data_IF_309905796164
#
_entry.id   IF_309905796164
#
_cell.length_a   1.000
_cell.length_b   1.000
_cell.length_c   1.000
_cell.angle_alpha   90.00
_cell.angle_beta   90.00
_cell.angle_gamma   90.00
#
_symmetry.space_group_name_H-M   'P 1'
#
loop_
_entity.id
_entity.type
_entity.pdbx_description
1 polymer ?
#
# COMPACT_ATOMS: atom_id res chain seq x y z
N UNK A 1 17.05 -7.54 8.57
CA UNK A 1 15.94 -8.19 9.48
C UNK A 1 15.47 -9.25 8.44
N UNK A 2 15.29 -10.72 9.08
CA UNK A 2 16.31 -11.53 8.47
C UNK A 2 14.78 -12.02 8.08
N UNK A 3 13.97 -11.95 8.30
CA UNK A 3 11.90 -12.15 8.03
C UNK A 3 11.65 -11.37 6.62
N UNK A 4 12.73 -10.20 5.89
CA UNK A 4 12.30 -9.40 5.13
C UNK A 4 12.30 -10.02 3.82
N UNK A 5 13.35 -11.43 3.90
CA UNK A 5 13.83 -11.36 2.80
C UNK A 5 12.75 -13.08 2.65
N UNK A 6 11.73 -13.13 3.98
CA UNK A 6 11.38 -14.89 3.69
C UNK A 6 9.83 -14.34 3.86
N UNK A 7 8.82 -13.98 2.98
CA UNK A 7 7.62 -13.25 3.12
C UNK A 7 6.96 -15.06 2.86
N UNK A 8 5.43 -14.71 3.25
CA UNK A 8 4.73 -16.21 3.34
C UNK A 8 4.38 -16.67 2.03
N UNK A 9 4.52 -18.02 1.55
CA UNK A 9 3.55 -18.39 0.67
C UNK A 9 2.42 -18.69 1.05
N UNK A 10 1.50 -18.27 -0.13
CA UNK A 10 0.24 -18.67 0.00
C UNK A 10 0.29 -20.35 -0.04
N UNK A 11 0.81 -21.47 -0.64
CA UNK A 11 0.52 -22.43 -1.08
C UNK A 11 1.02 -23.30 0.37
N UNK A 12 1.91 -22.72 1.35
CA UNK A 12 2.70 -23.11 2.75
C UNK A 12 2.51 -22.34 4.05
N UNK A 13 1.52 -21.94 4.39
CA UNK A 13 0.92 -21.05 5.11
C UNK A 13 0.36 -21.88 6.42
N UNK A 14 1.22 -21.19 7.23
CA UNK A 14 0.71 -21.53 8.95
C UNK A 14 -0.62 -20.49 9.61
N UNK A 15 -1.33 -21.42 10.58
CA UNK A 15 -2.70 -21.13 10.66
C UNK A 15 -2.73 -19.52 10.93
N UNK A 16 -1.45 -19.36 11.62
CA UNK A 16 -1.02 -17.50 12.03
C UNK A 16 -0.38 -16.64 10.46
N UNK A 17 0.10 -17.40 9.23
CA UNK A 17 0.67 -16.33 8.51
C UNK A 17 0.03 -15.37 8.35
N UNK A 18 -1.35 -15.14 7.96
CA UNK A 18 -2.09 -14.10 7.61
C UNK A 18 -2.10 -12.88 8.77
N UNK A 19 -1.74 -13.45 9.87
CA UNK A 19 -1.74 -12.47 11.41
C UNK A 19 -0.35 -11.68 11.31
N UNK A 20 0.66 -12.62 10.80
CA UNK A 20 2.22 -12.55 10.97
C UNK A 20 2.21 -11.88 9.79
N UNK A 21 1.81 -11.61 8.18
CA UNK A 21 2.09 -10.90 7.26
C UNK A 21 1.62 -9.62 7.39
N UNK A 22 -0.15 -9.43 8.21
CA UNK A 22 -0.28 -8.31 8.22
C UNK A 22 0.80 -7.46 9.45
N UNK A 23 1.07 -8.24 10.59
CA UNK A 23 1.78 -7.59 11.45
C UNK A 23 3.40 -6.77 10.83
N UNK A 24 4.02 -7.84 9.81
CA UNK A 24 5.18 -7.47 8.84
C UNK A 24 4.76 -6.54 7.91
N UNK A 25 3.54 -5.87 7.62
CA UNK A 25 2.87 -5.03 6.67
C UNK A 25 3.43 -3.96 7.83
N UNK A 26 2.25 -3.80 9.04
CA UNK A 26 2.50 -2.90 9.54
C UNK A 26 3.86 -2.17 9.79
N UNK A 27 5.11 -2.91 10.69
CA UNK A 27 6.29 -3.12 10.93
C UNK A 27 6.63 -2.13 9.67
N UNK A 28 6.74 -2.67 8.46
CA UNK A 28 7.35 -1.72 7.26
C UNK A 28 7.09 -0.50 7.20
N UNK A 29 5.27 -0.57 7.36
CA UNK A 29 4.96 0.85 6.92
C UNK A 29 5.66 1.69 7.93
N UNK A 30 5.42 1.53 9.37
CA UNK A 30 6.19 2.58 10.88
C UNK A 30 7.69 2.31 10.05
N UNK A 31 8.58 1.94 9.70
CA UNK A 31 10.19 1.39 8.74
C UNK A 31 10.38 2.76 8.28
N UNK A 32 9.03 2.36 7.16
CA UNK A 32 9.30 3.87 5.97
C UNK A 32 8.69 5.32 6.69
N UNK A 33 7.89 5.31 7.12
CA UNK A 33 7.24 6.90 7.89
C UNK A 33 9.33 7.24 8.31
N UNK A 34 9.21 6.13 9.39
CA UNK A 34 10.31 6.68 9.82
C UNK A 34 12.01 7.78 9.17
N UNK A 35 12.13 6.30 8.16
CA UNK A 35 13.00 6.66 7.23
C UNK A 35 12.81 8.06 6.20
N UNK A 36 11.65 8.57 6.03
CA UNK A 36 10.99 9.33 5.06
C UNK A 36 10.87 10.89 6.19
N UNK A 37 10.77 10.38 7.27
CA UNK A 37 10.57 11.67 8.29
C UNK A 37 12.35 12.15 8.66
N UNK A 38 13.01 11.43 8.45
CA UNK A 38 14.84 11.41 8.66
C UNK A 38 15.34 12.95 7.90
N UNK A 39 15.76 13.84 8.78
CA UNK A 39 16.71 15.12 8.35
C UNK A 39 17.54 14.69 6.88
N UNK A 40 18.01 13.25 7.13
CA UNK A 40 19.06 13.03 6.34
C UNK A 40 18.67 11.51 5.76
N UNK A 41 19.02 11.34 4.40
CA UNK A 41 19.05 10.36 3.90
C UNK A 41 19.03 9.11 4.52
N UNK A 42 18.45 8.49 4.89
CA UNK A 42 18.11 7.19 5.65
C UNK A 42 17.58 5.76 4.90
N UNK A 43 18.18 4.96 4.74
CA UNK A 43 17.59 3.66 3.48
C UNK A 43 17.79 2.77 4.14
N UNK A 44 16.96 2.45 5.22
CA UNK A 44 17.49 1.05 6.40
C UNK A 44 16.65 -0.14 5.49
N UNK A 45 15.91 -0.01 4.45
CA UNK A 45 15.40 -1.19 3.73
C UNK A 45 15.80 -0.61 2.09
N UNK A 46 16.47 -1.72 1.40
CA UNK A 46 17.64 -1.75 0.36
C UNK A 46 16.47 -1.91 -0.66
N UNK A 47 16.76 -0.92 -1.78
CA UNK A 47 15.01 -1.20 -3.28
C UNK A 47 15.20 -2.27 -3.17
N UNK A 48 16.49 -2.76 -3.68
CA UNK A 48 16.34 -3.98 -4.15
C UNK A 48 15.54 -5.59 -3.44
N UNK A 49 15.11 -5.11 -2.32
CA UNK A 49 14.30 -5.33 -1.59
C UNK A 49 12.57 -5.28 -2.14
N UNK A 50 11.94 -4.76 -3.61
CA UNK A 50 10.96 -4.45 -3.70
C UNK A 50 10.35 -6.05 -4.09
N UNK A 51 10.65 -6.95 -4.48
CA UNK A 51 10.51 -7.88 -4.57
C UNK A 51 9.36 -9.04 -3.73
N UNK A 52 10.30 -8.56 -2.03
CA UNK A 52 9.61 -9.47 -1.16
C UNK A 52 8.65 -8.57 -0.59
N UNK A 53 8.85 -6.94 -0.81
CA UNK A 53 8.01 -6.02 -0.24
C UNK A 53 6.31 -6.15 -1.19
N UNK A 54 6.68 -6.75 -2.43
CA UNK A 54 5.75 -7.06 -3.30
C UNK A 54 4.99 -8.55 -3.02
N UNK A 55 5.87 -9.01 -2.55
CA UNK A 55 5.26 -10.80 -2.14
C UNK A 55 4.58 -10.26 -0.64
N UNK A 56 4.86 -9.93 0.12
CA UNK A 56 4.20 -9.05 1.24
C UNK A 56 2.65 -8.80 0.92
N UNK A 57 2.76 -7.63 0.29
CA UNK A 57 1.83 -7.33 -0.44
C UNK A 57 0.51 -8.26 -0.97
N UNK A 58 1.32 -9.31 -2.16
CA UNK A 58 0.42 -10.16 -2.50
C UNK A 58 -0.32 -11.25 -1.70
N UNK A 59 0.42 -11.74 -1.07
CA UNK A 59 -0.02 -12.43 0.32
C UNK A 59 -1.24 -11.91 0.95
N UNK A 60 -1.08 -10.85 1.51
CA UNK A 60 -1.90 -10.31 2.10
C UNK A 60 -3.30 -10.05 1.57
N UNK A 61 -2.96 -9.60 -0.01
CA UNK A 61 -3.91 -8.94 -0.89
C UNK A 61 -4.60 -10.46 -0.88
N UNK A 62 -4.34 -11.29 -1.27
CA UNK A 62 -4.94 -12.88 -1.57
C UNK A 62 -5.51 -13.70 -0.64
N UNK A 63 -5.37 -13.25 0.99
CA UNK A 63 -5.65 -14.56 1.71
C UNK A 63 -6.64 -12.89 2.32
N UNK A 64 -6.90 -12.04 2.11
CA UNK A 64 -8.07 -10.76 2.90
C UNK A 64 -9.55 -11.13 2.76
N UNK A 65 -9.69 -12.07 1.08
CA UNK A 65 -11.40 -12.37 1.25
C UNK A 65 -11.75 -13.10 2.11
N UNK A 66 -10.77 -14.40 2.50
CA UNK A 66 -11.10 -15.32 3.86
C UNK A 66 -10.72 -15.04 4.78
N UNK A 67 -9.99 -13.85 5.04
CA UNK A 67 -9.04 -13.71 6.84
C UNK A 67 -9.68 -12.48 6.94
N UNK A 68 -10.19 -11.56 6.50
CA UNK A 68 -10.58 -10.42 6.75
C UNK A 68 -11.71 -10.09 7.95
N UNK A 69 -12.22 -11.48 8.38
CA UNK A 69 -13.39 -11.41 9.45
C UNK A 69 -13.24 -12.15 10.84
N UNK A 70 -12.16 -12.71 10.41
CA UNK A 70 -11.40 -13.33 11.82
C UNK A 70 -10.78 -12.54 12.81
N UNK A 71 -10.58 -11.56 12.57
CA UNK A 71 -10.37 -10.54 13.95
C UNK A 71 -10.37 -8.99 12.85
N UNK A 72 -10.55 -8.53 13.97
CA UNK A 72 -10.11 -6.61 13.70
C UNK A 72 -9.19 -6.02 12.91
N UNK A 73 -7.94 -7.16 13.39
CA UNK A 73 -6.46 -6.59 12.82
C UNK A 73 -6.85 -7.38 10.90
N UNK A 74 -7.31 -8.36 10.98
CA UNK A 74 -7.33 -8.87 9.73
C UNK A 74 -8.41 -7.17 8.87
N UNK A 75 -9.38 -6.96 9.59
CA UNK A 75 -10.36 -6.20 8.89
C UNK A 75 -9.53 -4.84 8.43
N UNK A 76 -8.64 -4.66 9.27
CA UNK A 76 -7.48 -3.36 9.03
C UNK A 76 -6.30 -4.16 7.76
N UNK A 77 -6.79 -4.76 7.50
CA UNK A 77 -5.31 -5.66 6.80
C UNK A 77 -5.11 -5.03 4.77
N UNK A 78 -6.58 -4.68 4.18
CA UNK A 78 -6.09 -3.73 3.03
C UNK A 78 -5.49 -2.31 3.05
N UNK A 79 -5.99 -1.71 4.60
CA UNK A 79 -6.17 -0.29 4.90
C UNK A 79 -4.04 -0.30 5.34
N UNK A 80 -3.16 -1.59 5.92
CA UNK A 80 -2.19 -1.73 5.70
C UNK A 80 -1.81 -1.83 4.42
N UNK A 81 -1.74 -2.73 3.61
CA UNK A 81 -1.69 -3.25 2.33
C UNK A 81 -1.22 -2.05 1.48
N UNK A 82 -2.11 -1.11 1.48
CA UNK A 82 -2.39 0.06 0.24
C UNK A 82 -1.73 1.21 0.85
N UNK A 83 -1.46 1.71 2.01
CA UNK A 83 -0.62 2.63 2.76
C UNK A 83 0.48 1.80 2.40
N UNK A 84 1.21 0.66 2.65
CA UNK A 84 2.39 0.39 2.53
C UNK A 84 2.94 0.37 1.29
N UNK A 85 2.21 0.19 0.45
CA UNK A 85 2.26 0.61 -1.33
C UNK A 85 2.66 1.99 -1.49
N UNK A 86 1.98 3.09 -0.87
CA UNK A 86 1.93 4.40 -1.19
C UNK A 86 3.62 4.22 0.22
N UNK A 87 4.04 4.25 0.88
CA UNK A 87 4.95 4.49 1.45
C UNK A 87 6.21 4.15 0.72
N UNK A 88 6.35 2.90 0.43
CA UNK A 88 7.37 2.19 -0.71
C UNK A 88 7.53 2.89 -1.58
N UNK A 89 6.56 3.36 -2.51
CA UNK A 89 6.60 4.20 -4.19
C UNK A 89 7.13 5.40 -3.20
N UNK A 90 7.01 5.94 -2.57
CA UNK A 90 7.71 7.17 -2.46
C UNK A 90 9.26 7.15 -1.56
N UNK A 91 8.92 6.34 -0.95
CA UNK A 91 10.30 5.47 -0.10
C UNK A 91 11.67 5.65 -1.38
N UNK A 92 10.88 4.93 -2.43
CA UNK A 92 11.66 4.20 -3.64
C UNK A 92 12.45 5.31 -4.33
N UNK A 93 11.13 6.04 -4.88
CA UNK A 93 11.67 7.60 -5.43
C UNK A 93 12.34 8.39 -4.79
N UNK A 94 12.09 8.53 -3.37
CA UNK A 94 13.14 9.52 -2.56
C UNK A 94 14.73 8.83 -2.24
N UNK A 95 14.92 7.12 -2.48
CA UNK A 95 15.58 6.76 -2.51
C UNK A 95 16.77 7.38 -3.68
N UNK A 96 16.32 7.14 -5.17
CA UNK A 96 16.75 7.43 -6.33
C UNK A 96 17.07 8.60 -6.02
N UNK A 97 16.74 9.87 -5.76
CA UNK A 97 17.19 11.30 -5.48
C UNK A 97 18.54 11.11 -4.31
N UNK A 98 18.60 10.22 -3.68
CA UNK A 98 19.73 10.46 -2.94
C UNK A 98 20.97 9.18 -3.16
N UNK A 99 20.71 7.88 -3.76
CA UNK A 99 21.50 7.32 -4.10
C UNK A 99 22.70 7.63 -5.13
N UNK A 100 23.57 7.28 -5.14
CA UNK A 100 24.62 7.02 -6.47
C UNK A 100 23.84 5.96 -7.88
N UNK A 101 23.01 5.48 -7.30
CA UNK A 101 22.24 3.85 -8.29
C UNK A 101 21.74 5.06 -9.45
N UNK A 102 21.22 5.03 -11.20
CA UNK A 102 21.08 5.11 -12.08
C UNK A 102 19.27 5.31 -11.52
N UNK A 103 18.90 6.57 -11.59
CA UNK A 103 17.73 6.64 -11.43
C UNK A 103 16.23 5.85 -12.27
N UNK A 104 16.88 5.70 -13.53
CA UNK A 104 16.50 4.56 -14.43
C UNK A 104 15.72 3.15 -13.51
N UNK A 105 16.92 2.76 -12.69
CA UNK A 105 16.65 1.43 -12.27
C UNK A 105 15.90 1.97 -10.93
N UNK A 106 16.00 2.52 -9.87
CA UNK A 106 15.05 2.93 -8.82
C UNK A 106 13.79 2.76 -9.62
N UNK A 107 13.22 3.46 -10.79
CA UNK A 107 11.84 3.74 -11.35
C UNK A 107 11.28 2.24 -12.13
N UNK A 108 12.62 1.49 -12.21
CA UNK A 108 12.39 0.33 -12.55
C UNK A 108 11.73 -0.66 -11.78
N UNK A 109 12.36 -0.57 -10.83
CA UNK A 109 12.07 -1.52 -9.65
C UNK A 109 10.59 -1.38 -9.05
N UNK A 110 10.19 0.34 -8.94
CA UNK A 110 8.85 0.40 -8.35
C UNK A 110 8.08 -0.06 -9.56
N UNK A 111 8.43 0.09 -10.91
CA UNK A 111 7.25 -0.46 -11.87
C UNK A 111 7.18 -2.05 -11.57
N UNK A 112 8.52 -2.60 -11.77
CA UNK A 112 8.06 -3.89 -11.12
C UNK A 112 7.27 -4.66 -9.90
N UNK A 113 7.52 -3.62 -8.51
CA UNK A 113 6.82 -4.07 -7.62
C UNK A 113 5.09 -3.80 -7.86
N UNK A 114 5.00 -2.66 -9.26
CA UNK A 114 2.98 -2.17 -8.79
C UNK A 114 2.81 -3.64 -10.20
N UNK A 115 3.59 -3.89 -10.88
CA UNK A 115 3.35 -5.26 -11.46
C UNK A 115 3.06 -6.94 -11.03
N UNK A 116 3.68 -6.78 -10.33
CA UNK A 116 3.54 -8.07 -9.52
C UNK A 116 2.17 -7.96 -8.45
N UNK A 117 1.81 -6.28 -7.95
CA UNK A 117 0.66 -6.39 -6.47
C UNK A 117 -0.39 -6.30 -7.35
N UNK A 118 -0.48 -5.46 -9.27
CA UNK A 118 -1.87 -5.28 -9.78
C UNK A 118 -2.60 -6.65 -9.86
N UNK A 119 -1.83 -7.50 -10.41
CA UNK A 119 -2.65 -8.68 -10.81
C UNK A 119 -3.43 -9.48 -9.40
N UNK A 120 -3.35 -9.10 -8.00
CA UNK A 120 -3.85 -8.85 -6.89
C UNK A 120 -4.54 -8.61 -6.55
N UNK A 121 -4.93 -6.88 -7.14
CA UNK A 121 -5.92 -6.14 -6.76
C UNK A 121 -7.15 -6.39 -7.70
N UNK A 122 -6.58 -6.71 -9.20
CA UNK A 122 -7.78 -7.38 -9.79
C UNK A 122 -8.67 -8.44 -9.74
N UNK A 123 -7.64 -9.70 -9.33
CA UNK A 123 -8.65 -10.23 -8.36
C UNK A 123 -9.42 -10.27 -7.51
N UNK A 124 -8.87 -9.39 -6.37
CA UNK A 124 -9.60 -8.97 -5.18
C UNK A 124 -11.48 -8.36 -5.87
N UNK A 125 -10.98 -7.73 -6.78
CA UNK A 125 -12.19 -6.87 -7.44
C UNK A 125 -13.00 -7.85 -7.95
N UNK A 126 -12.74 -9.02 -8.48
CA UNK A 126 -13.58 -10.06 -9.12
C UNK A 126 -14.23 -11.00 -8.05
N UNK A 127 -14.17 -11.12 -6.56
CA UNK A 127 -14.46 -11.82 -5.96
C UNK A 127 -15.97 -11.37 -5.11
N UNK A 128 -16.17 -10.20 -4.96
CA UNK A 128 -17.60 -10.14 -5.02
C UNK A 128 -17.42 -8.56 -4.66
N UNK A 129 -19.23 -8.16 -4.83
CA UNK A 129 -18.99 -5.89 -4.74
C UNK A 129 -18.70 -5.58 -3.55
N UNK A 130 -18.92 -5.71 -2.80
CA UNK A 130 -18.13 -5.44 -1.71
C UNK A 130 -17.36 -5.23 -1.30
N UNK A 131 -16.45 -6.14 -1.44
CA UNK A 131 -14.96 -6.44 -1.93
C UNK A 131 -14.77 -5.24 -2.58
N UNK A 132 -14.81 -4.97 -4.06
CA UNK A 132 -14.73 -4.39 -5.00
C UNK A 132 -14.46 -3.01 -4.63
N UNK A 133 -16.07 -2.70 -4.26
CA UNK A 133 -16.28 -1.51 -3.23
C UNK A 133 -15.04 -0.70 -2.47
N UNK A 134 -14.60 -1.67 -1.63
CA UNK A 134 -13.68 -1.99 -0.55
C UNK A 134 -12.26 -1.58 -1.14
N UNK A 135 -11.78 -2.41 -2.05
CA UNK A 135 -10.40 -2.41 -2.66
C UNK A 135 -10.95 -1.03 -3.55
N UNK A 136 -11.58 -0.98 -4.34
CA UNK A 136 -11.59 0.91 -4.96
C UNK A 136 -11.29 1.86 -4.24
N UNK A 137 -11.68 2.11 -3.07
CA UNK A 137 -11.65 2.94 -1.98
C UNK A 137 -10.50 2.92 -1.84
N UNK A 138 -9.69 2.00 -1.34
CA UNK A 138 -8.36 2.18 -1.09
C UNK A 138 -7.02 2.44 -2.29
N UNK A 139 -7.59 1.94 -3.65
CA UNK A 139 -6.57 2.50 -4.37
C UNK A 139 -7.07 3.16 -5.01
N UNK A 140 -8.32 4.56 -4.82
CA UNK A 140 -8.34 5.60 -5.28
C UNK A 140 -7.33 6.53 -4.18
N UNK A 141 -7.59 6.55 -2.96
CA UNK A 141 -6.63 7.12 -2.26
C UNK A 141 -5.15 6.56 -2.50
N UNK A 142 -4.99 5.67 -3.27
CA UNK A 142 -3.52 5.51 -3.34
C UNK A 142 -3.12 6.36 -4.37
N UNK A 143 -3.63 6.52 -5.79
CA UNK A 143 -3.65 7.62 -6.64
C UNK A 143 -3.48 8.65 -5.70
N UNK A 144 -4.51 8.89 -5.29
CA UNK A 144 -4.39 10.35 -4.64
C UNK A 144 -3.43 10.76 -3.48
N UNK A 145 -3.24 9.88 -2.70
CA UNK A 145 -1.80 10.24 -1.98
C UNK A 145 -0.33 10.61 -3.28
N UNK A 146 -0.23 9.53 -4.13
CA UNK A 146 0.36 9.54 -5.13
C UNK A 146 0.90 10.79 -5.85
N UNK A 147 -0.32 11.45 -6.27
CA UNK A 147 -0.65 12.28 -6.74
C UNK A 147 -0.16 13.75 -6.06
N UNK A 148 -0.86 13.45 -4.32
CA UNK A 148 0.05 14.48 -3.70
C UNK A 148 1.70 14.85 -3.00
N UNK A 149 1.81 13.61 -3.37
CA UNK A 149 3.25 13.66 -3.29
C UNK A 149 4.16 13.50 -5.02
N UNK A 150 3.74 14.16 -5.92
CA UNK A 150 4.31 14.43 -7.05
C UNK A 150 4.67 13.39 -7.48
N UNK A 151 4.35 11.45 -7.61
CA UNK A 151 4.75 10.81 -8.03
C UNK A 151 5.69 10.63 -9.28
N UNK A 152 6.34 10.57 -9.76
CA UNK A 152 7.17 10.47 -10.69
C UNK A 152 6.55 9.28 -11.69
N UNK A 153 6.35 8.20 -10.61
CA UNK A 153 5.75 6.62 -11.94
C UNK A 153 4.72 6.85 -12.18
N UNK A 154 3.35 7.65 -11.50
CA UNK A 154 2.07 7.72 -11.48
C UNK A 154 1.63 7.93 -13.01
N UNK A 155 2.41 8.46 -14.04
CA UNK A 155 2.00 8.28 -15.46
C UNK A 155 1.85 6.91 -16.04
N UNK A 156 3.48 6.11 -15.78
CA UNK A 156 3.43 5.16 -16.48
C UNK A 156 2.75 3.73 -15.58
N UNK A 157 2.42 3.96 -13.98
CA UNK A 157 1.58 3.78 -13.50
C UNK A 157 -0.42 3.50 -13.71
N UNK A 158 -0.73 5.04 -14.42
CA UNK A 158 -1.71 4.82 -15.17
C UNK A 158 -2.62 4.08 -16.33
N UNK A 159 -1.22 3.93 -17.14
CA UNK A 159 -1.48 2.77 -18.41
C UNK A 159 -2.02 1.01 -17.83
N UNK A 160 -0.80 0.89 -16.33
CA UNK A 160 -0.81 -0.38 -15.78
C UNK A 160 -2.09 -0.77 -15.08
N UNK A 161 -2.93 0.36 -14.30
CA UNK A 161 -4.00 0.48 -13.80
C UNK A 161 -5.62 0.54 -14.58
N UNK A 162 -4.98 0.98 -15.52
CA UNK A 162 -6.81 1.34 -16.47
C UNK A 162 -7.54 -0.23 -16.69
N UNK A 163 -6.98 -1.19 -16.22
CA UNK A 163 -7.88 -2.66 -15.84
C UNK A 163 -8.38 -2.44 -14.37
N UNK A 164 -7.49 -1.64 -13.54
CA UNK A 164 -8.56 -1.57 -11.96
C UNK A 164 -9.65 -0.64 -12.20
N UNK A 165 -9.31 0.32 -12.76
CA UNK A 165 -10.25 1.03 -12.78
C UNK A 165 -11.77 1.09 -13.73
N UNK A 166 -11.31 0.20 -14.75
CA UNK A 166 -12.55 -0.45 -15.95
C UNK A 166 -13.09 -1.53 -15.13
N UNK A 167 -12.25 -3.01 -14.71
CA UNK A 167 -13.13 -4.07 -13.94
C UNK A 167 -14.59 -3.74 -13.44
N UNK A 168 -14.63 -2.75 -13.16
CA UNK A 168 -16.21 -2.30 -12.28
C UNK A 168 -16.97 -1.21 -13.12
N UNK A 169 -16.66 -0.61 -14.17
CA UNK A 169 -17.03 0.16 -14.81
C UNK A 169 -18.80 -0.49 -15.95
N UNK A 170 -19.52 -0.43 -15.38
CA UNK A 170 -20.76 -0.73 -14.90
C UNK A 170 -21.38 0.47 -14.06
N UNK A 171 -21.25 0.91 -12.54
CA UNK A 171 -21.87 1.38 -11.85
C UNK A 171 -20.72 1.58 -10.64
N UNK A 172 -19.47 2.02 -10.84
CA UNK A 172 -18.88 2.84 -10.02
C UNK A 172 -19.83 3.80 -8.91
N UNK A 173 -20.01 3.41 -7.85
CA UNK A 173 -20.58 4.23 -6.41
C UNK A 173 -20.00 5.71 -7.02
N UNK A 174 -21.42 6.69 -7.23
CA UNK A 174 -21.10 8.17 -6.99
C UNK A 174 -19.64 8.90 -6.17
N UNK A 175 -19.86 8.56 -5.50
CA UNK A 175 -18.85 8.61 -4.12
C UNK A 175 -17.63 8.60 -4.70
N UNK A 176 -17.65 6.98 -5.19
CA UNK A 176 -16.03 6.65 -5.72
C UNK A 176 -15.44 7.39 -7.10
N UNK A 177 -16.95 7.89 -8.25
CA UNK A 177 -16.64 8.78 -9.40
C UNK A 177 -16.19 10.06 -8.79
N UNK A 178 -17.14 10.57 -8.37
CA UNK A 178 -16.50 11.74 -7.69
C UNK A 178 -15.10 12.33 -7.28
N UNK A 179 -14.86 11.05 -6.64
CA UNK A 179 -12.96 10.66 -6.64
C UNK A 179 -11.92 11.01 -7.71
N UNK A 180 -12.37 10.12 -8.23
CA UNK A 180 -11.92 10.08 -9.79
C UNK A 180 -11.79 11.52 -10.26
N UNK A 181 -12.89 11.59 -10.98
CA UNK A 181 -12.75 13.20 -10.99
C UNK A 181 -12.04 14.09 -10.39
N UNK A 182 -11.82 13.87 -9.08
CA UNK A 182 -11.38 14.91 -8.62
C UNK A 182 -9.72 14.37 -8.57
N UNK A 183 -9.43 13.43 -8.75
CA UNK A 183 -8.65 12.79 -9.38
C UNK A 183 -7.87 13.25 -10.10
N UNK A 184 -8.16 13.12 -11.54
CA UNK A 184 -7.97 13.66 -12.72
C UNK A 184 -8.32 14.90 -12.91
N UNK A 185 -8.98 15.78 -12.72
CA UNK A 185 -8.97 17.17 -12.89
C UNK A 185 -8.46 18.11 -11.49
N UNK A 186 -7.51 17.51 -10.97
CA UNK A 186 -6.95 18.14 -10.13
C UNK A 186 -5.31 19.07 -10.37
N UNK A 187 -5.82 20.62 -10.88
CA UNK A 187 -4.08 20.89 -11.18
C UNK A 187 -2.87 20.62 -10.39
N UNK A 188 -2.12 20.17 -10.59
CA UNK A 188 -0.52 19.86 -10.48
C UNK A 188 0.17 20.65 -8.97
N UNK A 189 -0.79 22.13 -8.95
CA UNK A 189 -0.53 23.22 -8.20
C UNK A 189 -0.63 22.90 -6.67
N UNK A 190 -1.66 21.78 -6.31
CA UNK A 190 -1.87 21.65 -5.00
C UNK A 190 -0.96 20.82 -4.57
N UNK A 191 0.47 20.83 -4.16
CA UNK A 191 1.47 19.92 -3.90
C UNK A 191 1.58 20.16 -2.29
N UNK A 192 1.84 18.83 -1.93
CA UNK A 192 1.54 19.07 -0.37
C UNK A 192 3.41 18.68 0.27
N UNK A 193 3.75 19.65 0.90
CA UNK A 193 5.22 19.22 1.24
C UNK A 193 5.43 17.46 1.63
N UNK A 194 6.16 16.37 1.16
CA UNK A 194 6.20 15.52 2.02
C UNK A 194 5.77 15.04 3.40
N UNK A 195 6.47 16.47 4.42
CA UNK A 195 6.20 16.44 5.56
C UNK A 195 4.92 16.41 6.11
N UNK A 196 4.04 16.77 5.34
CA UNK A 196 2.71 17.32 5.44
C UNK A 196 1.73 15.88 5.58
N UNK A 197 1.97 15.30 4.72
CA UNK A 197 1.61 14.03 3.91
C UNK A 197 1.99 13.35 5.01
N UNK A 198 3.08 12.97 5.00
CA UNK A 198 3.51 12.04 5.65
C UNK A 198 3.28 11.84 7.30
N UNK A 199 2.92 13.41 7.80
CA UNK A 199 1.84 13.49 9.55
C UNK A 199 0.61 12.72 9.03
N UNK A 200 -0.11 13.05 7.88
CA UNK A 200 -1.17 12.75 7.50
C UNK A 200 -1.32 11.29 7.57
N UNK A 201 -0.43 10.11 7.27
CA UNK A 201 -0.14 9.54 6.88
C UNK A 201 -0.16 8.13 8.45
N UNK A 202 1.10 8.97 8.82
CA UNK A 202 1.13 8.61 10.43
C UNK A 202 0.11 8.52 11.18
N UNK A 203 -0.81 9.71 11.57
CA UNK A 203 -2.45 9.58 12.01
C UNK A 203 -2.85 8.80 11.30
N UNK A 204 -3.31 8.74 10.35
CA UNK A 204 -4.16 7.94 9.62
C UNK A 204 -4.27 6.13 10.22
N UNK A 205 -2.66 5.80 10.04
CA UNK A 205 -1.99 4.97 10.64
C UNK A 205 -2.12 4.48 12.33
N UNK A 206 -1.89 5.45 13.09
CA UNK A 206 -2.03 5.45 14.61
C UNK A 206 -3.53 5.09 14.92
N UNK A 207 -4.04 6.08 14.16
CA UNK A 207 -5.56 6.12 14.32
C UNK A 207 -6.28 4.37 14.09
N UNK A 208 -6.09 4.12 13.22
CA UNK A 208 -6.02 2.50 13.11
C UNK A 208 -5.71 1.43 13.97
N UNK A 209 -4.11 1.63 14.13
CA UNK A 209 -3.80 0.66 15.38
C UNK A 209 -4.01 0.66 16.80
N UNK A 210 -4.59 2.37 16.87
CA UNK A 210 -5.29 1.91 18.21
C UNK A 210 -6.75 1.69 18.47
N UNK A 211 -7.49 1.41 16.66
CA UNK A 211 -8.70 1.03 16.82
C UNK A 211 -8.83 -0.75 16.99
N UNK A 212 -7.79 -1.61 16.23
CA UNK A 212 -7.33 -2.41 16.68
C UNK A 212 -6.72 -3.04 17.80
N UNK A 213 -5.63 -2.15 18.27
CA UNK A 213 -5.43 -2.39 19.87
C UNK A 213 -6.85 -2.65 20.94
N UNK A 214 -7.52 -1.55 21.11
CA UNK A 214 -8.69 -1.17 21.70
C UNK A 214 -9.90 -2.56 21.32
N UNK A 215 -9.62 -3.60 20.15
CA UNK A 215 -10.69 -4.35 20.15
C UNK A 215 -9.96 -5.42 20.37
N UNK A 216 -9.02 -5.59 21.11
CA UNK A 216 -8.08 -6.84 21.24
C UNK A 216 -8.17 -7.24 23.01
N UNK A 217 -9.48 -8.12 23.28
CA UNK A 217 -9.39 -8.25 24.47
C UNK A 217 -8.31 -8.67 25.34
N UNK A 218 -7.61 -7.58 26.11
CA UNK A 218 -6.63 -8.03 27.70
C UNK A 218 -7.51 -9.93 27.58
N UNK A 219 -6.22 -10.81 27.01
CA UNK A 219 -6.15 -11.92 27.20
C UNK A 219 -6.05 -11.70 29.20
N UNK A 220 -7.41 -11.88 30.21
CA UNK A 220 -6.75 -12.01 31.39
C UNK A 220 -6.46 -13.88 31.47
N UNK A 221 -4.58 -13.14 31.98
CA UNK A 221 -3.96 -14.41 32.60
C UNK A 221 -4.66 -13.89 34.41
#
# INVERSE_FOLDING_TARGET
MPWLVSPPSVTQSTPNAFADAVTNVRLLSWLLVGALQANQPCLPIPISCSQYMADYIHFVLAGFADQSKESVVHMSALFHAFHLCQLWTVYCERAALTSDEPQISSLANILDFWARVTPAILQLLSHSKVLADMVNLHFLNTIQALRQCSSAVLGQLGAMWQPILTAYHAQIPNKLRLKLDCCENQPSLNFEPLQQWLKGVRYKISQIELQTSAASPFYNV
#
